data_IF_469562099333
#
_entry.id   IF_469562099333
#
_cell.length_a   1.000
_cell.length_b   1.000
_cell.length_c   1.000
_cell.angle_alpha   90.00
_cell.angle_beta   90.00
_cell.angle_gamma   90.00
#
_symmetry.space_group_name_H-M   'P 1'
#
loop_
_entity.id
_entity.type
_entity.pdbx_description
1 polymer ?
#
# COMPACT_ATOMS: atom_id res chain seq x y z
N UNK A 1 -25.01 6.51 -40.68
CA UNK A 1 -25.37 7.47 -38.92
C UNK A 1 -25.77 6.79 -38.02
N UNK A 2 -25.98 5.54 -38.40
CA UNK A 2 -27.01 4.87 -36.63
C UNK A 2 -26.00 4.03 -36.25
N UNK A 3 -24.51 3.61 -36.11
CA UNK A 3 -23.64 2.72 -35.55
C UNK A 3 -22.78 3.97 -34.20
N UNK A 4 -22.60 5.12 -34.20
CA UNK A 4 -22.12 6.13 -33.81
C UNK A 4 -22.80 6.58 -32.31
N UNK A 5 -24.06 6.85 -32.72
CA UNK A 5 -25.18 7.03 -31.11
C UNK A 5 -25.27 6.28 -30.69
N UNK A 6 -25.30 5.23 -30.95
CA UNK A 6 -25.75 3.82 -30.12
C UNK A 6 -24.21 3.50 -29.30
N UNK A 7 -23.17 4.05 -29.44
CA UNK A 7 -22.21 3.49 -29.01
C UNK A 7 -21.70 4.97 -27.85
N UNK A 8 -22.17 6.19 -28.46
CA UNK A 8 -22.43 7.17 -27.12
C UNK A 8 -22.68 6.99 -26.68
N UNK A 9 -24.16 6.92 -26.41
CA UNK A 9 -24.85 6.62 -25.32
C UNK A 9 -24.92 4.90 -24.54
N UNK A 10 -24.00 4.39 -24.89
CA UNK A 10 -23.56 2.81 -24.23
C UNK A 10 -22.78 3.43 -23.07
N UNK A 11 -21.85 4.20 -23.69
CA UNK A 11 -20.43 4.64 -23.25
C UNK A 11 -20.70 6.01 -21.45
N UNK A 12 -21.56 6.47 -21.93
CA UNK A 12 -22.44 7.45 -20.73
C UNK A 12 -23.05 6.49 -19.72
N UNK A 13 -24.05 5.74 -20.15
CA UNK A 13 -24.47 5.00 -19.05
C UNK A 13 -23.70 3.95 -18.41
N UNK A 14 -22.43 3.64 -18.44
CA UNK A 14 -21.30 3.23 -17.62
C UNK A 14 -20.40 4.25 -17.17
N UNK A 15 -20.19 5.50 -17.62
CA UNK A 15 -19.53 6.61 -16.71
C UNK A 15 -20.80 7.16 -15.82
N UNK A 16 -22.36 7.48 -15.97
CA UNK A 16 -22.96 7.77 -15.10
C UNK A 16 -22.96 6.50 -13.76
N UNK A 17 -22.96 5.13 -14.20
CA UNK A 17 -22.99 4.44 -13.44
C UNK A 17 -21.53 4.37 -12.29
N UNK A 18 -20.16 4.34 -13.10
CA UNK A 18 -19.13 4.67 -12.88
C UNK A 18 -19.04 5.88 -11.43
N UNK A 19 -19.81 7.26 -11.96
CA UNK A 19 -20.03 7.88 -10.92
C UNK A 19 -20.94 7.57 -10.24
N UNK A 20 -21.72 7.15 -9.92
CA UNK A 20 -22.62 6.50 -8.57
C UNK A 20 -22.23 5.56 -7.59
N UNK A 21 -21.37 4.77 -8.39
CA UNK A 21 -20.41 3.87 -7.95
C UNK A 21 -19.24 4.60 -6.86
N UNK A 22 -18.38 5.01 -7.84
CA UNK A 22 -17.72 5.91 -6.83
C UNK A 22 -17.96 7.02 -5.48
N UNK A 23 -19.41 7.34 -5.93
CA UNK A 23 -20.02 8.32 -4.45
C UNK A 23 -20.40 7.43 -3.62
N UNK A 24 -20.63 6.27 -3.94
CA UNK A 24 -20.59 5.49 -2.57
C UNK A 24 -19.79 4.54 -2.13
N UNK A 25 -18.72 4.80 -2.65
CA UNK A 25 -17.05 4.19 -2.62
C UNK A 25 -16.29 5.46 -1.42
N UNK A 26 -16.68 6.52 -2.01
CA UNK A 26 -16.56 8.37 -0.94
C UNK A 26 -16.62 7.57 0.50
N UNK A 27 -18.50 7.41 0.51
CA UNK A 27 -18.79 7.49 1.40
C UNK A 27 -18.81 6.35 2.26
N UNK A 28 -18.28 4.70 1.93
CA UNK A 28 -17.73 3.98 2.57
C UNK A 28 -16.27 4.12 3.16
N UNK A 29 -15.28 4.73 2.68
CA UNK A 29 -14.03 5.67 3.13
C UNK A 29 -14.31 7.04 4.06
N UNK A 30 -15.48 7.61 3.63
CA UNK A 30 -15.87 8.45 4.96
C UNK A 30 -16.02 7.95 6.33
N UNK A 31 -17.10 7.09 5.89
CA UNK A 31 -17.61 6.20 7.67
C UNK A 31 -15.86 5.57 8.21
N UNK A 32 -14.96 5.47 7.67
CA UNK A 32 -14.00 5.01 8.21
C UNK A 32 -12.97 5.51 8.61
N UNK A 33 -13.16 7.29 8.83
CA UNK A 33 -12.86 8.20 9.29
C UNK A 33 -11.41 8.66 8.44
N UNK A 34 -11.15 8.17 7.39
CA UNK A 34 -9.98 8.61 6.26
C UNK A 34 -9.24 9.52 6.28
N UNK A 35 -10.49 10.11 6.09
CA UNK A 35 -10.52 11.72 5.88
C UNK A 35 -10.65 12.90 6.60
N UNK A 36 -10.40 12.35 8.02
CA UNK A 36 -10.41 13.51 9.49
C UNK A 36 -9.09 14.28 9.58
N UNK A 37 -7.78 13.35 9.12
CA UNK A 37 -6.54 14.19 9.37
C UNK A 37 -6.24 15.17 8.43
N UNK A 38 -6.88 15.01 6.72
CA UNK A 38 -6.72 15.89 5.72
C UNK A 38 -7.65 15.30 4.75
N UNK A 39 -9.10 16.23 4.68
CA UNK A 39 -10.18 16.51 3.51
C UNK A 39 -9.67 16.47 2.24
N UNK A 40 -8.55 17.15 1.88
CA UNK A 40 -8.37 17.35 0.45
C UNK A 40 -7.90 16.12 -0.07
N UNK A 41 -8.04 14.65 0.50
CA UNK A 41 -7.97 13.36 0.12
C UNK A 41 -9.44 13.35 -0.98
N UNK A 42 -10.56 13.45 -0.28
CA UNK A 42 -11.07 12.98 -0.79
C UNK A 42 -11.88 13.75 -2.03
N UNK A 43 -11.46 15.04 -2.19
CA UNK A 43 -11.36 15.45 -3.73
C UNK A 43 -10.40 14.81 -4.24
N UNK A 44 -9.76 14.58 -4.43
CA UNK A 44 -8.57 13.38 -5.13
C UNK A 44 -9.33 12.11 -5.43
N UNK A 45 -9.66 11.35 -4.68
CA UNK A 45 -10.80 10.15 -4.76
C UNK A 45 -12.07 10.75 -5.51
N UNK A 46 -12.34 11.58 -5.51
CA UNK A 46 -13.75 12.13 -6.55
C UNK A 46 -13.36 12.27 -7.43
N UNK A 47 -12.16 12.88 -8.08
CA UNK A 47 -11.89 13.39 -8.96
C UNK A 47 -11.09 11.66 -10.62
N UNK A 48 -10.43 10.50 -8.99
CA UNK A 48 -9.48 10.13 -10.03
C UNK A 48 -10.36 8.56 -10.32
N UNK A 49 -10.77 8.13 -11.63
CA UNK A 49 -11.45 6.94 -11.49
C UNK A 49 -10.89 5.75 -11.87
N UNK A 50 -10.78 5.21 -10.69
CA UNK A 50 -10.42 3.88 -10.00
C UNK A 50 -10.79 2.91 -11.38
N UNK A 51 -12.19 2.92 -11.86
CA UNK A 51 -12.12 1.89 -12.66
C UNK A 51 -10.68 2.05 -14.08
N UNK A 52 -10.39 3.48 -14.74
CA UNK A 52 -9.26 3.06 -15.91
C UNK A 52 -8.16 2.68 -15.50
N UNK A 53 -7.69 1.75 -13.84
CA UNK A 53 -6.63 1.72 -13.60
C UNK A 53 -6.71 -0.16 -13.73
N UNK A 54 -8.02 -0.35 -13.36
CA UNK A 54 -8.30 -1.80 -12.84
C UNK A 54 -9.11 -2.41 -14.10
N UNK A 55 -8.37 -2.23 -15.34
CA UNK A 55 -9.22 -2.50 -16.93
C UNK A 55 -10.05 -4.11 -16.46
N UNK A 56 -9.38 -4.91 -15.63
CA UNK A 56 -9.72 -6.13 -15.24
C UNK A 56 -9.28 -6.33 -14.02
N UNK A 57 -10.26 -7.52 -13.59
CA UNK A 57 -9.89 -7.77 -11.81
C UNK A 57 -9.81 -9.54 -12.34
N UNK A 58 -9.34 -10.20 -10.93
CA UNK A 58 -10.17 -11.20 -10.30
C UNK A 58 -10.90 -11.49 -9.70
N UNK A 59 -12.43 -11.81 -10.04
CA UNK A 59 -13.18 -12.22 -7.88
C UNK A 59 -13.77 -13.60 -8.07
N UNK A 60 -13.80 -13.90 -6.75
CA UNK A 60 -14.19 -15.17 -6.55
C UNK A 60 -13.51 -15.50 -5.94
N UNK A 61 -13.33 -17.23 -5.38
CA UNK A 61 -12.38 -17.86 -4.67
C UNK A 61 -11.35 -18.83 -5.44
N UNK A 62 -10.46 -19.30 -5.38
CA UNK A 62 -8.82 -19.52 -6.16
C UNK A 62 -9.50 -20.40 -6.80
N UNK A 63 -9.85 -21.85 -6.31
CA UNK A 63 -11.02 -22.41 -7.54
C UNK A 63 -12.17 -22.19 -7.45
N UNK A 64 -11.91 -20.85 -9.00
CA UNK A 64 -13.44 -20.44 -9.46
C UNK A 64 -13.22 -19.07 -9.62
N UNK A 65 -12.25 -18.41 -9.62
CA UNK A 65 -12.00 -16.92 -10.25
C UNK A 65 -12.28 -16.54 -11.97
N UNK A 66 -13.32 -15.85 -11.76
CA UNK A 66 -13.80 -15.52 -12.81
C UNK A 66 -13.21 -13.48 -13.12
N UNK A 67 -12.30 -13.34 -14.29
CA UNK A 67 -12.25 -12.20 -14.51
C UNK A 67 -13.32 -11.23 -14.83
N UNK A 68 -13.26 -10.57 -14.13
CA UNK A 68 -14.07 -9.13 -14.85
C UNK A 68 -13.55 -8.21 -15.60
N UNK A 69 -13.81 -7.61 -16.65
CA UNK A 69 -13.51 -6.85 -17.38
C UNK A 69 -14.37 -5.80 -18.26
N UNK A 70 -13.65 -4.69 -18.43
CA UNK A 70 -14.75 -3.65 -18.79
C UNK A 70 -14.99 -3.48 -20.55
N UNK A 71 -14.03 -4.50 -21.56
CA UNK A 71 -14.30 -4.53 -22.24
C UNK A 71 -15.64 -5.71 -22.99
N UNK A 72 -16.24 -5.98 -21.56
CA UNK A 72 -17.10 -6.90 -22.08
C UNK A 72 -18.51 -6.71 -22.83
N UNK A 73 -18.59 -7.93 -23.99
CA UNK A 73 -19.61 -7.41 -25.17
C UNK A 73 -20.71 -7.60 -24.11
N UNK A 74 -20.97 -8.64 -22.60
CA UNK A 74 -22.68 -8.52 -22.20
C UNK A 74 -22.00 -7.15 -21.68
N UNK A 75 -23.31 -6.55 -21.33
CA UNK A 75 -23.84 -5.17 -20.71
C UNK A 75 -23.38 -5.30 -18.87
N UNK A 76 -24.06 -6.71 -18.54
CA UNK A 76 -23.95 -7.51 -17.29
C UNK A 76 -22.84 -7.15 -16.52
N UNK A 77 -22.05 -7.98 -17.21
CA UNK A 77 -20.97 -8.07 -16.83
C UNK A 77 -20.18 -6.91 -17.09
N UNK A 78 -19.88 -5.60 -17.74
CA UNK A 78 -19.55 -4.57 -17.68
C UNK A 78 -19.94 -3.49 -16.21
N UNK A 79 -21.44 -3.81 -16.23
CA UNK A 79 -22.17 -3.42 -14.71
C UNK A 79 -21.32 -3.76 -13.83
N UNK A 80 -21.11 -4.93 -13.56
CA UNK A 80 -20.68 -6.00 -12.45
C UNK A 80 -19.08 -5.25 -12.17
N UNK A 81 -18.25 -5.42 -13.51
CA UNK A 81 -16.99 -4.96 -13.36
C UNK A 81 -17.03 -3.49 -12.79
N UNK A 82 -17.66 -2.31 -13.61
CA UNK A 82 -17.17 -1.14 -12.70
C UNK A 82 -18.03 -1.09 -11.28
N UNK A 83 -18.89 -1.78 -11.01
CA UNK A 83 -19.14 -2.07 -9.80
C UNK A 83 -18.21 -2.30 -8.46
N UNK A 84 -17.46 -3.52 -9.33
CA UNK A 84 -16.73 -4.09 -8.06
C UNK A 84 -15.21 -3.42 -8.35
N UNK A 85 -15.06 -2.38 -9.45
CA UNK A 85 -13.89 -1.66 -9.66
C UNK A 85 -13.81 -0.54 -8.46
N UNK A 86 -15.35 0.00 -8.04
CA UNK A 86 -15.20 1.08 -6.73
C UNK A 86 -15.82 -0.01 -5.14
N UNK A 87 -15.96 -1.05 -5.00
CA UNK A 87 -15.43 -1.50 -3.66
C UNK A 87 -14.94 -1.39 -2.88
N UNK A 88 -14.41 -1.21 -1.84
CA UNK A 88 -13.37 -0.93 -0.57
C UNK A 88 -12.85 -2.37 -0.34
N UNK A 89 -12.41 -2.74 -1.30
CA UNK A 89 -11.57 -4.21 -0.97
C UNK A 89 -10.50 -4.06 -2.15
N UNK A 90 -9.36 -5.10 -1.90
CA UNK A 90 -7.99 -5.15 -2.68
C UNK A 90 -8.97 -5.55 -3.72
N UNK A 91 -8.21 -5.73 -5.08
CA UNK A 91 -9.00 -6.36 -6.49
C UNK A 91 -7.31 -7.00 -7.04
N UNK A 92 -6.98 -8.26 -7.15
CA UNK A 92 -6.03 -8.64 -8.03
C UNK A 92 -6.35 -8.79 -9.84
N UNK A 93 -5.06 -7.74 -9.35
CA UNK A 93 -5.07 -7.32 -11.13
C UNK A 93 -4.36 -8.02 -12.24
N UNK A 94 -3.16 -9.19 -11.56
CA UNK A 94 -2.32 -10.19 -12.10
C UNK A 94 -2.05 -11.01 -11.37
N UNK A 95 -1.90 -12.28 -12.13
CA UNK A 95 -1.86 -13.66 -11.40
C UNK A 95 -0.95 -14.11 -11.88
N UNK A 96 0.46 -14.73 -11.46
CA UNK A 96 1.18 -15.56 -12.54
C UNK A 96 1.23 -16.48 -11.31
N UNK A 97 1.24 -17.85 -12.26
CA UNK A 97 1.13 -19.54 -11.79
C UNK A 97 0.34 -19.89 -10.20
N UNK A 98 -0.51 -19.32 -10.26
CA UNK A 98 -1.63 -19.10 -8.89
C UNK A 98 -1.27 -17.89 -8.00
N UNK A 99 -0.14 -17.31 -7.95
CA UNK A 99 0.33 -16.18 -7.08
C UNK A 99 -0.19 -14.96 -7.55
N UNK A 100 -0.58 -14.01 -6.42
CA UNK A 100 -0.55 -13.02 -6.89
C UNK A 100 0.42 -12.05 -6.98
N UNK A 101 0.69 -11.48 -8.39
CA UNK A 101 1.79 -10.60 -8.47
C UNK A 101 1.52 -9.21 -8.61
N UNK A 102 0.08 -8.69 -8.40
CA UNK A 102 -0.41 -7.43 -8.71
C UNK A 102 -1.14 -7.28 -8.09
N UNK A 103 -1.96 -6.03 -7.56
CA UNK A 103 -3.50 -6.08 -6.82
C UNK A 103 -3.40 -4.09 -7.03
N UNK A 104 -4.80 -3.94 -7.08
CA UNK A 104 -4.96 -2.61 -6.96
C UNK A 104 -5.70 -2.41 -5.29
N UNK A 105 -5.08 -1.79 -4.25
CA UNK A 105 -5.03 -1.72 -2.68
C UNK A 105 -6.18 -1.37 -2.36
N UNK A 106 -6.79 -1.77 -1.47
CA UNK A 106 -8.00 -1.32 -0.71
C UNK A 106 -8.24 -0.21 -0.63
N UNK A 107 -9.22 0.62 -1.10
CA UNK A 107 -9.49 2.09 -1.26
C UNK A 107 -9.30 3.02 0.63
N UNK A 108 -10.06 2.63 0.92
CA UNK A 108 -9.85 3.17 3.00
C UNK A 108 -8.70 3.06 3.12
N UNK A 109 -8.22 1.91 3.17
CA UNK A 109 -6.50 1.38 3.45
C UNK A 109 -5.57 2.46 2.81
N UNK A 110 -6.08 2.84 1.48
CA UNK A 110 -5.23 3.95 0.87
C UNK A 110 -5.09 5.12 1.21
N UNK A 111 -6.91 5.38 1.54
CA UNK A 111 -7.30 6.77 1.68
C UNK A 111 -5.98 6.73 3.13
N UNK A 112 -6.61 6.15 4.23
CA UNK A 112 -5.57 6.06 5.21
C UNK A 112 -4.09 6.46 5.32
N UNK A 113 -3.57 5.77 4.26
CA UNK A 113 -1.81 5.68 4.31
C UNK A 113 -1.69 7.07 3.74
N UNK A 114 -2.84 7.97 3.15
CA UNK A 114 -2.31 9.14 2.05
C UNK A 114 -2.70 10.31 2.60
N UNK A 115 -3.65 10.21 3.98
CA UNK A 115 -3.64 10.85 5.24
C UNK A 115 -2.45 10.82 6.00
N UNK A 116 -1.70 9.80 6.53
CA UNK A 116 -1.12 9.43 7.18
C UNK A 116 0.15 9.92 7.15
N UNK A 117 0.63 10.10 5.57
CA UNK A 117 1.83 10.16 5.08
C UNK A 117 1.71 11.89 5.33
N UNK A 118 0.66 12.84 5.24
CA UNK A 118 0.80 14.12 5.58
C UNK A 118 1.67 14.95 4.63
N UNK A 119 1.16 14.58 3.55
CA UNK A 119 1.24 15.57 2.38
C UNK A 119 1.24 17.15 2.17
N UNK A 120 1.88 18.26 2.17
CA UNK A 120 1.87 19.13 1.75
C UNK A 120 2.49 20.07 0.12
N UNK A 121 1.92 20.94 0.21
CA UNK A 121 1.83 21.78 -1.11
C UNK A 121 3.58 21.35 -1.41
N UNK A 122 3.96 21.33 -2.66
CA UNK A 122 5.70 21.18 -2.57
C UNK A 122 6.55 20.06 -2.14
N UNK A 123 5.46 19.21 -1.51
CA UNK A 123 6.80 17.61 -1.48
C UNK A 123 6.72 16.84 -2.94
N UNK A 124 8.22 16.73 -2.83
CA UNK A 124 8.56 15.59 -3.51
C UNK A 124 8.32 14.34 -3.02
N UNK A 125 7.11 13.14 -3.78
CA UNK A 125 7.10 12.34 -2.94
C UNK A 125 7.66 11.00 -4.07
N UNK A 126 8.09 10.04 -3.40
CA UNK A 126 8.36 8.37 -3.89
C UNK A 126 7.29 7.24 -3.23
N UNK A 127 6.81 7.03 -4.68
CA UNK A 127 5.97 5.46 -4.04
C UNK A 127 6.82 4.45 -4.77
N UNK A 128 6.58 3.59 -3.90
CA UNK A 128 7.14 2.47 -3.97
C UNK A 128 6.30 1.08 -4.58
N UNK A 129 6.02 0.64 -5.05
CA UNK A 129 5.34 -0.49 -5.81
C UNK A 129 4.32 0.34 -6.81
N UNK A 130 4.47 0.86 -8.11
CA UNK A 130 3.50 1.46 -8.49
C UNK A 130 1.87 0.55 -8.95
N UNK A 131 2.03 -0.54 -9.18
CA UNK A 131 0.93 -1.78 -9.56
C UNK A 131 0.07 -0.68 -10.68
N UNK A 132 -1.00 -0.81 -9.89
CA UNK A 132 -1.85 -0.24 -10.85
C UNK A 132 -1.55 1.34 -11.63
N UNK A 133 -1.10 1.85 -11.16
CA UNK A 133 -0.73 3.72 -11.21
C UNK A 133 -1.95 4.31 -10.41
N UNK A 134 -2.69 3.76 -9.80
CA UNK A 134 -4.02 4.72 -9.25
C UNK A 134 -3.47 5.27 -7.80
N UNK A 135 -2.88 4.74 -7.12
CA UNK A 135 -2.09 5.64 -5.83
C UNK A 135 -1.51 6.49 -6.52
N UNK A 136 -0.42 6.48 -7.26
CA UNK A 136 0.36 7.64 -7.78
C UNK A 136 -0.36 8.32 -8.73
N UNK A 137 -1.73 7.87 -8.85
CA UNK A 137 -2.74 8.87 -9.51
C UNK A 137 -3.16 10.07 -8.82
N UNK A 138 -3.71 9.79 -7.27
CA UNK A 138 -4.03 10.34 -6.30
C UNK A 138 -2.80 11.44 -5.79
N UNK A 139 -1.72 10.91 -5.79
CA UNK A 139 -0.56 11.77 -5.35
C UNK A 139 -0.58 12.55 -6.46
N UNK A 140 -0.36 12.57 -7.35
CA UNK A 140 -0.03 13.42 -8.89
C UNK A 140 -1.36 14.80 -8.77
N UNK A 141 -2.77 13.89 -8.44
CA UNK A 141 -3.72 15.19 -8.47
C UNK A 141 -3.25 16.21 -7.20
N UNK A 142 -3.00 15.49 -5.94
CA UNK A 142 -2.84 16.03 -4.63
C UNK A 142 -1.75 17.26 -5.40
N UNK A 143 -0.54 16.92 -5.41
CA UNK A 143 0.77 17.28 -5.68
C UNK A 143 0.86 17.91 -6.78
N UNK A 144 0.53 17.00 -8.37
CA UNK A 144 1.30 17.73 -9.54
C UNK A 144 2.33 16.78 -9.92
N UNK A 145 1.77 16.56 -11.05
CA UNK A 145 2.57 15.41 -11.99
C UNK A 145 4.19 15.42 -11.50
N UNK A 146 4.73 16.46 -11.70
CA UNK A 146 5.82 16.92 -11.66
C UNK A 146 6.58 16.29 -10.12
N UNK A 147 6.23 16.13 -8.94
CA UNK A 147 6.36 15.88 -7.27
C UNK A 147 6.24 14.64 -7.44
N UNK A 148 5.82 13.72 -8.61
CA UNK A 148 5.35 12.66 -7.92
C UNK A 148 6.33 11.65 -8.96
N UNK A 149 7.10 10.84 -7.63
CA UNK A 149 7.75 9.60 -8.85
C UNK A 149 7.42 8.09 -8.11
N UNK A 150 7.13 6.98 -9.29
CA UNK A 150 6.79 5.34 -8.67
C UNK A 150 7.63 4.77 -9.50
N UNK A 151 7.96 3.98 -8.77
CA UNK A 151 8.41 2.38 -8.92
C UNK A 151 7.92 1.02 -9.10
N UNK A 152 8.19 0.27 -10.19
CA UNK A 152 7.93 -1.18 -9.65
C UNK A 152 9.02 -1.77 -10.47
N UNK A 153 8.90 -2.80 -9.79
CA UNK A 153 10.15 -4.14 -10.75
C UNK A 153 10.06 -4.38 -12.25
N UNK A 154 8.27 -5.03 -11.84
CA UNK A 154 8.15 -5.25 -13.63
C UNK A 154 7.74 -4.46 -14.64
N UNK A 155 8.17 -4.52 -15.32
CA UNK A 155 8.39 -3.40 -16.68
C UNK A 155 6.99 -3.62 -17.60
N UNK A 156 6.58 -4.52 -17.75
CA UNK A 156 5.24 -4.99 -17.82
C UNK A 156 3.96 -4.02 -16.72
N UNK A 157 4.45 -4.22 -15.83
CA UNK A 157 3.53 -3.38 -14.27
C UNK A 157 3.39 -1.63 -15.11
N UNK A 158 4.97 -1.88 -14.68
CA UNK A 158 5.19 0.15 -15.14
C UNK A 158 4.37 0.46 -16.35
N UNK A 159 4.30 -0.16 -17.54
CA UNK A 159 4.05 0.11 -18.89
C UNK A 159 2.41 0.30 -18.90
N UNK A 160 2.18 -0.67 -18.07
CA UNK A 160 0.52 -0.63 -18.15
C UNK A 160 -0.04 0.71 -17.17
N UNK A 161 0.82 0.88 -15.92
CA UNK A 161 0.48 2.11 -15.03
C UNK A 161 0.75 3.27 -15.66
N UNK A 162 2.08 3.64 -16.75
CA UNK A 162 1.93 4.69 -17.53
C UNK A 162 0.59 5.04 -18.93
N UNK A 163 -0.22 3.95 -19.03
CA UNK A 163 -1.09 3.84 -20.46
C UNK A 163 -2.27 4.14 -19.22
N UNK A 164 -2.50 3.95 -17.69
CA UNK A 164 -3.64 4.29 -17.14
C UNK A 164 -3.45 5.46 -17.02
N UNK A 165 -2.68 6.18 -15.98
CA UNK A 165 -2.29 7.23 -15.63
C UNK A 165 -2.55 8.38 -16.85
N UNK A 166 -1.48 8.16 -18.32
CA UNK A 166 -2.22 9.11 -19.04
C UNK A 166 -3.33 8.86 -19.72
N UNK A 167 -4.51 7.66 -19.39
CA UNK A 167 -5.95 7.97 -19.63
C UNK A 167 -7.03 8.01 -18.65
N UNK A 168 -6.22 8.46 -17.29
CA UNK A 168 -6.18 9.26 -16.42
C UNK A 168 -6.32 11.08 -16.44
N UNK A 169 -4.92 11.67 -17.45
CA UNK A 169 -4.46 12.93 -17.35
C UNK A 169 -3.76 12.86 -16.39
N UNK A 170 -2.72 11.80 -15.92
CA UNK A 170 -1.67 12.05 -15.20
C UNK A 170 -0.66 11.59 -16.25
N UNK A 171 1.10 12.07 -15.95
CA UNK A 171 2.15 12.05 -16.34
C UNK A 171 3.30 12.15 -15.27
N UNK A 172 2.82 11.69 -13.69
CA UNK A 172 3.96 11.44 -12.99
C UNK A 172 5.01 10.36 -13.41
N UNK A 173 6.49 10.36 -13.28
CA UNK A 173 7.89 9.65 -13.27
C UNK A 173 7.49 8.29 -13.03
N UNK A 174 7.07 7.64 -13.73
CA UNK A 174 6.57 5.97 -13.41
C UNK A 174 8.23 5.16 -14.08
N UNK A 175 8.86 4.59 -12.63
CA UNK A 175 10.53 3.88 -12.85
C UNK A 175 10.13 2.37 -13.05
N UNK A 176 11.00 1.76 -13.81
CA UNK A 176 11.31 0.24 -13.97
C UNK A 176 12.57 0.23 -13.39
N UNK A 177 12.31 -0.19 -12.09
CA UNK A 177 13.38 -1.03 -11.50
C UNK A 177 13.10 -1.34 -10.15
N UNK A 178 14.20 -1.76 -8.83
CA UNK A 178 14.01 -2.30 -7.58
C UNK A 178 13.94 -1.23 -7.15
N UNK A 179 12.34 -1.28 -6.14
CA UNK A 179 12.23 0.07 -4.87
C UNK A 179 13.34 -0.07 -4.14
N UNK A 180 13.74 -1.14 -3.33
CA UNK A 180 14.40 -1.26 -2.37
C UNK A 180 15.68 -0.06 -2.56
N UNK A 181 16.13 0.15 -4.02
CA UNK A 181 16.94 1.18 -4.26
C UNK A 181 16.92 2.52 -4.03
N UNK A 182 15.31 2.98 -4.48
CA UNK A 182 14.46 3.90 -4.49
C UNK A 182 14.86 4.70 -6.12
N UNK A 183 15.20 5.47 -6.23
CA UNK A 183 15.10 6.70 -7.23
C UNK A 183 15.97 7.66 -7.24
N UNK A 184 17.39 7.79 -7.42
CA UNK A 184 18.41 8.82 -6.96
C UNK A 184 18.35 10.27 -7.55
N UNK A 185 18.04 10.05 -8.55
CA UNK A 185 17.94 10.57 -9.39
C UNK A 185 16.75 11.89 -9.64
N UNK A 186 16.05 11.16 -8.64
CA UNK A 186 14.28 12.16 -8.18
C UNK A 186 14.36 12.74 -6.98
N UNK A 187 15.85 12.64 -6.42
CA UNK A 187 15.54 13.03 -5.07
C UNK A 187 15.92 14.53 -4.97
N UNK A 188 16.01 15.19 -3.72
CA UNK A 188 15.45 14.32 -2.74
C UNK A 188 14.25 14.54 -2.47
N UNK A 189 13.52 13.29 -1.41
CA UNK A 189 12.33 13.22 -1.58
C UNK A 189 11.85 14.04 0.04
N UNK A 190 10.85 14.45 0.12
CA UNK A 190 9.73 14.71 1.29
C UNK A 190 9.01 14.06 1.73
N UNK A 191 8.57 12.80 1.59
CA UNK A 191 7.99 11.58 1.37
C UNK A 191 8.40 10.54 0.61
N UNK A 192 8.49 9.32 1.32
CA UNK A 192 8.29 8.26 0.66
C UNK A 192 7.11 7.32 1.50
N UNK A 193 6.04 6.95 0.35
CA UNK A 193 5.11 5.72 0.72
C UNK A 193 5.45 4.28 -0.29
N UNK A 194 5.55 3.33 0.87
CA UNK A 194 5.48 2.07 0.36
C UNK A 194 4.25 1.34 -0.03
N UNK A 195 3.63 0.38 -1.29
CA UNK A 195 2.46 -0.14 -1.19
C UNK A 195 2.43 -1.34 -1.00
N UNK A 196 3.78 -2.02 -0.76
CA UNK A 196 4.14 -3.97 -0.46
C UNK A 196 4.57 -3.57 0.95
N UNK A 197 4.63 -4.94 1.52
CA UNK A 197 5.07 -4.95 2.44
C UNK A 197 6.46 -5.03 2.62
N UNK A 198 7.81 -4.44 3.56
CA UNK A 198 8.57 -5.18 3.62
C UNK A 198 9.85 -5.75 4.74
N UNK A 199 10.98 -6.08 4.42
CA UNK A 199 11.43 -7.16 5.57
C UNK A 199 11.83 -5.99 6.65
N UNK A 200 13.23 -5.08 5.79
CA UNK A 200 13.66 -3.77 6.74
C UNK A 200 13.26 -2.43 5.83
N UNK A 201 13.55 -1.31 6.39
CA UNK A 201 13.58 -0.58 5.35
C UNK A 201 14.77 -0.06 5.17
N UNK A 202 14.97 0.17 3.60
CA UNK A 202 16.10 -0.30 2.81
C UNK A 202 16.78 1.59 3.01
N UNK A 203 18.10 1.17 3.55
CA UNK A 203 18.81 2.27 3.95
C UNK A 203 18.98 3.76 2.76
N UNK A 204 18.97 2.96 1.49
CA UNK A 204 18.83 3.93 0.43
C UNK A 204 17.54 4.56 0.22
N UNK A 205 16.71 4.75 0.40
CA UNK A 205 15.56 5.93 1.16
C UNK A 205 16.08 6.90 1.86
N UNK A 206 16.46 6.74 3.08
CA UNK A 206 16.90 7.38 3.97
C UNK A 206 18.04 8.31 3.08
N UNK A 207 19.00 8.14 2.37
CA UNK A 207 20.04 9.12 1.69
C UNK A 207 19.63 9.67 0.66
N UNK A 208 18.24 9.48 0.22
CA UNK A 208 17.47 9.99 -0.73
C UNK A 208 16.33 10.86 -0.65
N UNK A 209 16.16 10.80 1.01
CA UNK A 209 15.29 11.96 1.73
C UNK A 209 15.81 13.23 2.75
N UNK A 210 15.24 14.31 2.41
CA UNK A 210 15.55 15.26 3.45
C UNK A 210 15.83 15.02 4.99
N UNK A 211 16.47 15.70 5.39
CA UNK A 211 15.99 15.49 7.01
C UNK A 211 14.72 15.84 7.05
N UNK A 212 13.95 15.25 8.54
CA UNK A 212 12.00 15.83 8.65
C UNK A 212 11.65 15.20 7.20
N UNK A 213 11.77 14.23 6.27
CA UNK A 213 11.39 13.51 5.66
C UNK A 213 10.18 12.47 6.14
N UNK A 214 8.87 12.04 5.62
CA UNK A 214 8.69 10.73 6.93
C UNK A 214 8.16 9.57 5.45
N UNK A 215 8.45 8.87 6.46
CA UNK A 215 8.45 7.18 5.20
C UNK A 215 7.47 6.97 5.96
N UNK A 216 6.30 6.41 4.99
CA UNK A 216 5.03 5.72 5.62
C UNK A 216 5.08 4.11 4.87
N UNK A 217 5.39 3.09 5.39
CA UNK A 217 5.65 1.73 5.30
C UNK A 217 4.92 0.51 5.72
N UNK A 218 4.13 -0.73 5.02
CA UNK A 218 3.75 -1.67 5.71
C UNK A 218 4.81 -2.49 6.47
N UNK A 219 4.88 -2.97 6.98
CA UNK A 219 5.70 -3.49 8.22
C UNK A 219 5.02 -4.48 9.00
N UNK A 220 5.61 -5.92 9.03
CA UNK A 220 4.87 -7.08 9.24
C UNK A 220 3.26 -7.23 8.82
N UNK A 221 2.77 -6.78 10.00
CA UNK A 221 1.44 -6.73 9.25
C UNK A 221 0.18 -5.03 10.34
N UNK A 222 1.52 -4.24 10.02
CA UNK A 222 1.17 -2.98 10.77
C UNK A 222 1.48 -1.85 9.53
N UNK A 223 1.71 -0.54 9.84
CA UNK A 223 2.00 0.61 9.53
C UNK A 223 3.04 1.51 10.18
N UNK A 224 4.03 1.28 9.59
CA UNK A 224 5.17 2.17 10.51
C UNK A 224 5.32 3.26 9.83
N UNK A 225 5.38 4.91 10.75
CA UNK A 225 5.55 5.82 10.13
C UNK A 225 6.79 6.56 10.90
N UNK A 226 7.93 7.02 9.79
CA UNK A 226 9.33 7.63 10.61
C UNK A 226 9.68 8.38 9.68
N UNK A 227 10.44 9.35 10.82
CA UNK A 227 10.96 10.36 10.26
C UNK A 227 12.66 10.43 10.05
N UNK A 228 13.04 10.44 9.22
CA UNK A 228 14.28 10.76 8.76
C UNK A 228 15.20 11.98 9.35
N UNK A 229 15.90 11.57 10.42
CA UNK A 229 16.98 12.62 10.65
C UNK A 229 17.78 12.77 10.07
N UNK A 230 18.43 12.13 9.37
CA UNK A 230 19.73 12.25 8.40
C UNK A 230 20.17 11.18 7.37
N UNK A 231 21.15 10.66 6.37
CA UNK A 231 21.13 9.78 5.41
C UNK A 231 21.26 8.59 6.13
N UNK A 232 21.31 8.43 7.48
CA UNK A 232 21.93 7.34 7.68
C UNK A 232 20.80 6.73 9.22
N UNK A 233 19.98 7.73 9.99
CA UNK A 233 19.42 7.93 10.97
C UNK A 233 17.77 7.95 10.40
N UNK A 234 16.46 6.97 10.36
CA UNK A 234 14.95 7.04 10.76
C UNK A 234 14.27 6.27 11.66
N UNK A 235 13.59 6.65 12.75
CA UNK A 235 13.08 6.12 13.26
C UNK A 235 11.65 7.23 13.63
N UNK A 236 10.15 5.81 14.17
CA UNK A 236 9.13 5.77 13.96
C UNK A 236 8.71 4.61 15.00
N UNK A 237 7.09 5.15 14.94
CA UNK A 237 6.54 4.35 15.75
C UNK A 237 5.18 3.62 14.49
N UNK A 238 4.58 2.35 15.51
CA UNK A 238 3.64 2.41 14.08
C UNK A 238 2.52 2.67 14.26
N UNK A 239 1.06 2.89 13.45
CA UNK A 239 0.50 3.51 13.49
C UNK A 239 -0.65 2.63 14.31
N UNK A 240 -1.77 2.66 14.67
CA UNK A 240 -3.20 1.66 15.06
C UNK A 240 -3.29 0.96 13.32
N UNK A 241 -3.19 1.39 12.46
CA UNK A 241 -4.14 0.59 11.11
C UNK A 241 -3.36 -0.30 11.09
N UNK A 242 -3.63 -1.75 11.02
CA UNK A 242 -3.83 -2.82 9.99
C UNK A 242 -3.47 -2.60 8.77
N UNK A 243 -1.92 -3.20 7.78
CA UNK A 243 -1.30 -3.23 6.84
C UNK A 243 -1.31 -4.77 6.20
N UNK A 244 -1.86 -4.92 5.08
CA UNK A 244 -2.00 -6.03 4.74
C UNK A 244 -1.45 -5.58 3.39
N UNK A 245 0.23 -6.15 2.61
CA UNK A 245 0.35 -5.79 1.34
C UNK A 245 1.39 -7.60 1.24
N UNK A 246 1.05 -7.36 -0.73
CA UNK A 246 1.95 -8.24 -1.38
C UNK A 246 3.32 -7.94 -0.90
N UNK A 247 4.57 -8.94 -0.60
CA UNK A 247 6.26 -8.76 -0.23
C UNK A 247 6.57 -7.75 -1.22
N UNK A 248 7.38 -6.69 -1.00
CA UNK A 248 8.73 -6.23 -1.98
C UNK A 248 9.49 -7.24 -2.67
N UNK A 249 9.68 -7.18 -3.99
CA UNK A 249 9.95 -8.39 -4.95
C UNK A 249 11.68 -7.93 -5.08
N UNK A 250 12.77 -8.44 -5.92
CA UNK A 250 13.67 -7.86 -5.72
C UNK A 250 14.27 -7.85 -4.85
N UNK A 251 14.11 -7.96 -3.41
CA UNK A 251 14.74 -8.62 -2.28
C UNK A 251 15.17 -9.92 -2.69
N UNK A 252 16.40 -10.65 -2.33
CA UNK A 252 16.86 -11.90 -2.37
C UNK A 252 16.90 -12.77 -1.19
N UNK A 253 15.77 -12.19 -0.24
CA UNK A 253 15.89 -12.91 0.93
C UNK A 253 15.17 -14.41 1.18
N UNK A 254 15.46 -15.33 1.08
CA UNK A 254 14.14 -16.11 1.66
C UNK A 254 13.13 -15.92 2.49
N UNK A 255 11.93 -16.28 2.35
CA UNK A 255 11.14 -16.41 3.24
C UNK A 255 10.85 -17.31 4.29
N UNK A 256 11.05 -16.93 5.61
CA UNK A 256 11.46 -17.67 6.56
C UNK A 256 10.44 -19.19 6.96
N UNK A 257 10.43 -19.98 7.53
CA UNK A 257 9.53 -21.08 8.14
C UNK A 257 8.75 -20.35 8.38
N UNK A 258 7.29 -20.62 8.18
CA UNK A 258 5.94 -20.20 9.44
C UNK A 258 6.03 -20.73 10.67
N UNK A 259 6.13 -20.55 12.02
CA UNK A 259 6.18 -20.94 13.03
C UNK A 259 5.01 -21.53 13.35
N UNK A 260 5.23 -22.65 13.86
CA UNK A 260 4.70 -23.78 14.28
C UNK A 260 3.65 -23.47 15.73
N UNK A 261 2.24 -22.93 15.33
CA UNK A 261 1.88 -22.49 16.49
C UNK A 261 1.12 -23.20 17.32
N UNK A 262 0.79 -24.69 17.31
CA UNK A 262 -0.02 -25.40 17.80
C UNK A 262 -0.32 -25.45 19.19
N UNK A 263 1.01 -25.38 19.88
CA UNK A 263 1.31 -24.95 21.68
C UNK A 263 0.37 -23.80 21.97
N UNK A 264 0.07 -22.88 21.32
CA UNK A 264 -0.35 -21.55 21.71
C UNK A 264 -1.91 -21.56 22.27
N UNK A 265 -2.42 -21.13 23.07
CA UNK A 265 -4.05 -20.91 23.12
C UNK A 265 -4.48 -20.01 21.50
N UNK A 266 -5.57 -20.98 21.65
CA UNK A 266 -6.56 -20.72 20.23
C UNK A 266 -6.67 -19.17 20.13
N UNK A 267 -7.10 -18.90 21.05
CA UNK A 267 -7.52 -16.95 21.78
C UNK A 267 -6.01 -16.27 21.22
N UNK A 268 -5.08 -16.18 21.19
CA UNK A 268 -3.94 -15.79 20.71
C UNK A 268 -3.56 -16.00 19.50
N UNK A 269 -3.66 -17.26 18.81
CA UNK A 269 -3.26 -17.66 17.90
C UNK A 269 -4.40 -16.40 16.59
N UNK A 270 -5.39 -16.22 16.86
CA UNK A 270 -6.46 -15.19 16.27
C UNK A 270 -6.83 -14.30 16.56
N UNK A 271 -5.89 -13.32 17.42
CA UNK A 271 -5.72 -12.03 17.58
C UNK A 271 -4.44 -11.43 16.78
N UNK A 272 -5.15 -10.41 16.06
CA UNK A 272 -4.37 -9.73 15.20
C UNK A 272 -3.17 -9.00 16.29
N UNK A 273 -3.14 -8.49 16.88
CA UNK A 273 -1.77 -7.65 17.81
C UNK A 273 -1.03 -8.44 17.82
N UNK A 274 -0.92 -10.35 18.61
CA UNK A 274 -0.38 -11.15 18.52
C UNK A 274 0.40 -11.41 17.42
N UNK A 275 -0.31 -11.73 16.34
CA UNK A 275 -0.07 -12.30 14.80
C UNK A 275 0.85 -11.11 14.24
N UNK A 276 0.81 -9.94 14.94
CA UNK A 276 1.67 -8.78 14.02
C UNK A 276 3.07 -8.81 15.19
N UNK A 277 3.17 -8.79 16.69
CA UNK A 277 4.22 -9.20 17.22
C UNK A 277 5.00 -10.22 16.87
N UNK A 278 4.25 -11.09 16.26
CA UNK A 278 5.14 -12.65 15.92
C UNK A 278 5.37 -12.30 14.31
N UNK A 279 5.39 -11.57 14.02
CA UNK A 279 5.57 -11.42 12.46
C UNK A 279 7.02 -10.13 12.67
N UNK A 280 6.46 -9.44 13.52
CA UNK A 280 7.98 -8.53 13.86
C UNK A 280 8.80 -9.04 14.27
N UNK A 281 8.71 -9.60 15.57
CA UNK A 281 9.86 -10.34 16.27
C UNK A 281 10.48 -11.65 15.47
N UNK A 282 10.16 -12.14 14.20
CA UNK A 282 10.28 -13.25 13.95
C UNK A 282 11.95 -13.47 13.65
N UNK A 283 12.19 -14.21 14.38
CA UNK A 283 13.80 -14.54 14.39
C UNK A 283 14.59 -14.10 15.54
N UNK A 284 13.50 -13.32 16.11
CA UNK A 284 14.30 -13.03 17.73
C UNK A 284 13.52 -13.43 18.65
N UNK A 285 12.53 -14.15 18.67
CA UNK A 285 11.62 -13.91 19.48
C UNK A 285 10.74 -15.87 19.07
N UNK A 286 11.05 -16.81 20.09
CA UNK A 286 9.74 -17.70 19.41
C UNK A 286 8.58 -17.86 19.99
N UNK A 287 7.75 -18.55 19.37
CA UNK A 287 5.91 -18.27 19.65
C UNK A 287 5.72 -18.04 21.05
N UNK A 288 6.23 -18.95 22.14
CA UNK A 288 6.44 -19.06 23.55
C UNK A 288 6.90 -17.52 23.90
N UNK A 289 7.71 -17.47 23.75
CA UNK A 289 8.37 -16.01 24.38
C UNK A 289 7.52 -14.96 23.85
N UNK A 290 7.48 -15.05 22.65
CA UNK A 290 6.23 -13.88 22.57
C UNK A 290 5.29 -13.93 22.85
N UNK A 291 3.82 -14.88 22.93
CA UNK A 291 3.47 -14.90 23.75
C UNK A 291 3.15 -14.04 25.70
N UNK A 292 4.12 -14.97 26.09
CA UNK A 292 4.56 -14.81 27.38
C UNK A 292 4.78 -13.05 27.46
N UNK A 293 5.67 -12.21 26.54
CA UNK A 293 5.88 -11.23 26.44
C UNK A 293 4.23 -10.50 26.45
N UNK A 294 3.38 -10.73 25.72
CA UNK A 294 2.43 -10.44 25.23
C UNK A 294 1.26 -9.81 26.07
N UNK A 295 1.22 -11.26 26.77
CA UNK A 295 0.30 -11.22 28.09
C UNK A 295 0.93 -10.82 29.20
N UNK A 296 2.07 -10.94 29.40
CA UNK A 296 3.06 -9.61 30.66
C UNK A 296 3.06 -7.96 30.11
N UNK A 297 2.67 -7.86 28.99
CA UNK A 297 2.68 -6.15 28.24
C UNK A 297 1.31 -5.54 28.75
N UNK A 298 0.26 -6.54 28.50
CA UNK A 298 -1.19 -6.27 28.74
C UNK A 298 -1.62 -6.24 26.85
N UNK A 299 -1.41 -7.54 26.33
CA UNK A 299 -1.38 -7.10 24.96
C UNK A 299 -1.26 -5.70 24.00
N UNK A 300 -0.31 -5.33 24.07
CA UNK A 300 0.27 -3.90 23.70
C UNK A 300 -0.27 -3.88 22.20
N UNK A 301 -1.17 -2.51 21.96
CA UNK A 301 -1.19 -1.77 20.97
C UNK A 301 -0.45 -1.82 19.78
N UNK A 302 -0.23 -1.23 18.54
CA UNK A 302 0.71 -1.42 17.81
C UNK A 302 1.67 0.10 17.48
N UNK A 303 0.68 1.19 18.47
CA UNK A 303 1.68 2.35 18.44
C UNK A 303 2.47 2.28 19.63
N UNK A 304 2.54 1.54 20.76
CA UNK A 304 3.80 0.97 21.77
C UNK A 304 4.87 0.38 20.71
N UNK A 305 4.71 -0.05 19.72
CA UNK A 305 5.82 -0.55 19.10
C UNK A 305 6.33 0.56 17.55
N UNK A 306 7.90 0.36 18.13
CA UNK A 306 8.76 1.46 16.57
C UNK A 306 9.77 0.70 16.03
N UNK A 307 10.16 1.66 15.04
CA UNK A 307 11.19 0.85 13.80
C UNK A 307 12.39 1.95 14.42
N UNK A 308 13.86 1.39 14.77
CA UNK A 308 15.05 2.84 14.24
C UNK A 308 15.68 2.04 13.46
N UNK A 309 16.87 2.68 12.18
CA UNK A 309 17.39 2.51 11.51
C UNK A 309 18.41 3.40 12.01
N UNK A 310 19.71 2.67 12.07
CA UNK A 310 20.61 3.67 12.52
C UNK A 310 21.88 3.27 11.74
N UNK A 311 22.74 3.44 10.77
CA UNK A 311 23.72 3.18 10.15
C UNK A 311 23.82 1.73 9.58
N UNK A 312 24.83 0.68 10.31
CA UNK A 312 24.36 -0.67 9.54
C UNK A 312 22.94 -1.23 9.86
N UNK A 313 22.63 -0.75 11.14
CA UNK A 313 21.76 -1.39 12.00
C UNK A 313 20.19 -0.97 11.93
N UNK A 314 19.25 -2.00 11.90
CA UNK A 314 17.95 -1.87 12.06
C UNK A 314 17.03 -2.90 13.11
N UNK A 315 15.94 -2.27 13.99
CA UNK A 315 15.80 -2.51 14.81
C UNK A 315 14.48 -2.47 15.59
N UNK A 316 13.11 -3.44 15.77
CA UNK A 316 11.84 -3.37 16.16
C UNK A 316 12.16 -2.77 17.71
N UNK A 317 11.28 -2.03 18.20
CA UNK A 317 11.18 -2.27 20.17
C UNK A 317 9.87 -2.13 20.08
N UNK A 318 9.57 -1.94 21.59
CA UNK A 318 8.35 -1.77 22.55
C UNK A 318 8.71 -0.66 23.35
N UNK A 319 8.15 0.02 23.10
CA UNK A 319 7.80 1.37 24.23
C UNK A 319 9.17 2.26 24.02
N UNK A 320 10.20 2.28 24.17
CA UNK A 320 11.43 2.62 23.62
C UNK A 320 12.45 2.46 23.36
N UNK A 321 13.08 3.02 22.18
CA UNK A 321 14.08 2.09 21.28
C UNK A 321 15.55 2.20 21.67
N UNK A 322 15.63 2.26 23.15
CA UNK A 322 16.89 1.68 23.80
C UNK A 322 16.55 1.12 25.04
N UNK A 323 15.11 0.26 25.08
CA UNK A 323 14.45 -0.17 25.92
C UNK A 323 14.67 -1.47 26.51
N UNK A 324 14.44 -2.77 26.91
CA UNK A 324 14.58 -3.40 27.56
C UNK A 324 14.00 -4.86 26.30
N UNK A 325 12.98 -4.42 25.37
CA UNK A 325 12.48 -4.75 24.57
C UNK A 325 12.24 -4.54 22.68
N UNK A 326 14.10 -4.63 22.30
CA UNK A 326 14.64 -4.39 21.37
C UNK A 326 14.93 -6.02 20.18
N UNK A 327 14.62 -5.34 19.63
CA UNK A 327 14.65 -6.96 18.47
C UNK A 327 15.02 -6.85 17.19
N UNK A 328 16.22 -7.23 16.54
CA UNK A 328 17.45 -6.88 15.45
C UNK A 328 16.10 -7.04 14.65
N UNK A 329 16.32 -5.85 13.49
CA UNK A 329 15.54 -6.38 12.00
C UNK A 329 16.41 -7.25 10.85
N UNK A 330 16.01 -8.43 10.31
CA UNK A 330 16.90 -8.40 9.69
C UNK A 330 17.44 -7.78 8.48
N UNK A 331 18.35 -7.19 8.63
CA UNK A 331 19.50 -6.06 7.01
C UNK A 331 19.86 -7.16 6.00
#
# INVERSE_FOLDING_TARGET
MSTHAVHEGRDDDLDDLAASARAELLRVIEASGAWDGDPVWREAFEAVPRHLFVPYYYAGAVSGRQRLWGGSPDPRTRERWVRGAYTDAPLATRMRDGELVSSSSQPSLMAMMLTELEVEDGHNVLEIGAGTGYNAALLAHRLGDALVTTVDLDPEITESARRHLAAAGHRPVVVTGDGARGVPERGPFDRIIATCTLSSVPRAWLAQCRPGARILTPFATGLAALTVLDAEHAEGRFLHTSAYFVPLRGDSRPEPAVPHLGALPARARDHELFRFLLTLTRGSLDPQEAYALWEREDRPVRERYGITVSGDQEWAWLDEPTGPYAWPLPV
#
